data_IF_367658292613
#
_entry.id   IF_367658292613
#
_cell.length_a   1.000
_cell.length_b   1.000
_cell.length_c   1.000
_cell.angle_alpha   90.00
_cell.angle_beta   90.00
_cell.angle_gamma   90.00
#
_symmetry.space_group_name_H-M   'P 1'
#
loop_
_entity.id
_entity.type
_entity.pdbx_description
1 polymer ?
#
# COMPACT_ATOMS: atom_id res chain seq x y z
N UNK A 1 13.36 4.84 -21.45
CA UNK A 1 12.11 4.38 -21.94
C UNK A 1 11.31 3.85 -22.75
N UNK A 2 12.22 2.91 -24.01
CA UNK A 2 11.45 1.90 -25.02
C UNK A 2 11.55 0.66 -24.21
N UNK A 3 12.47 0.21 -23.71
CA UNK A 3 12.79 -1.05 -22.92
C UNK A 3 11.60 -1.16 -21.61
N UNK A 4 11.64 0.30 -20.90
CA UNK A 4 10.61 -0.15 -20.05
C UNK A 4 9.18 0.02 -20.23
N UNK A 5 8.67 0.75 -21.66
CA UNK A 5 7.33 0.99 -21.99
C UNK A 5 7.22 -0.90 -22.33
N UNK A 6 7.79 -1.34 -23.15
CA UNK A 6 8.21 -3.02 -23.69
C UNK A 6 8.10 -3.79 -22.70
N UNK A 7 8.47 -3.75 -21.36
CA UNK A 7 8.58 -4.61 -19.66
C UNK A 7 7.18 -4.43 -19.71
N UNK A 8 6.74 -3.04 -19.48
CA UNK A 8 5.37 -2.76 -18.62
C UNK A 8 4.43 -3.61 -19.55
N UNK A 9 4.03 -2.78 -21.00
CA UNK A 9 3.16 -3.66 -21.63
C UNK A 9 3.28 -5.16 -21.82
N UNK A 10 4.43 -5.67 -21.59
CA UNK A 10 4.38 -7.03 -21.29
C UNK A 10 3.90 -7.66 -20.17
N UNK A 11 4.03 -7.09 -18.97
CA UNK A 11 3.83 -7.68 -17.60
C UNK A 11 2.13 -7.03 -17.27
N UNK A 12 1.74 -6.05 -18.28
CA UNK A 12 0.22 -5.68 -17.85
C UNK A 12 -0.42 -6.33 -18.37
N UNK A 13 -0.17 -7.44 -19.80
CA UNK A 13 -1.26 -8.24 -20.29
C UNK A 13 -1.38 -10.03 -19.54
N UNK A 14 -0.36 -10.13 -18.48
CA UNK A 14 -0.33 -11.26 -17.71
C UNK A 14 -1.58 -11.03 -16.67
N UNK A 15 -2.11 -11.83 -17.01
CA UNK A 15 -3.49 -11.67 -15.79
C UNK A 15 -3.17 -12.39 -14.33
N UNK A 16 -2.60 -11.69 -13.19
CA UNK A 16 -1.94 -11.94 -12.24
C UNK A 16 -3.28 -11.06 -10.93
N UNK A 17 -4.39 -11.40 -10.93
CA UNK A 17 -5.19 -10.94 -10.27
C UNK A 17 -5.39 -11.52 -9.16
N UNK A 18 -5.22 -10.91 -7.75
CA UNK A 18 -5.18 -11.78 -6.41
C UNK A 18 -6.84 -12.50 -6.16
N UNK A 19 -6.89 -13.31 -5.08
CA UNK A 19 -8.15 -13.55 -4.77
C UNK A 19 -8.52 -13.43 -3.36
N UNK A 20 -9.48 -12.55 -2.95
CA UNK A 20 -10.11 -12.76 -1.37
C UNK A 20 -10.28 -14.46 -1.07
N UNK A 21 -9.40 -15.22 -0.81
CA UNK A 21 -9.79 -16.36 -0.07
C UNK A 21 -10.43 -16.44 1.51
N UNK A 22 -11.79 -16.86 1.12
CA UNK A 22 -12.60 -17.36 2.23
C UNK A 22 -12.46 -18.35 3.59
N UNK A 23 -11.04 -19.25 3.16
CA UNK A 23 -10.94 -20.38 3.12
C UNK A 23 -9.23 -20.67 3.47
N UNK A 24 -8.64 -21.63 3.70
CA UNK A 24 -7.09 -21.63 3.82
C UNK A 24 -6.07 -21.06 2.18
N UNK A 25 -5.21 -20.37 3.28
CA UNK A 25 -4.46 -19.50 2.49
C UNK A 25 -3.13 -20.12 1.50
N UNK A 26 -4.00 -20.40 0.36
CA UNK A 26 -2.99 -21.01 -0.81
C UNK A 26 -2.15 -19.36 -1.18
N UNK A 27 -1.08 -19.57 -1.47
CA UNK A 27 -0.33 -18.37 -1.75
C UNK A 27 0.73 -18.92 -2.90
N UNK A 28 0.81 -18.67 -4.30
CA UNK A 28 0.33 -17.58 -4.12
C UNK A 28 -1.41 -17.89 -4.42
N UNK A 29 -2.34 -16.86 -4.45
CA UNK A 29 -4.27 -17.21 -4.94
C UNK A 29 -4.11 -17.23 -6.24
N UNK A 30 -3.87 -17.06 -6.81
CA UNK A 30 -3.91 -17.11 -8.25
C UNK A 30 -2.50 -17.59 -9.39
N UNK A 31 -3.13 -18.50 -10.25
CA UNK A 31 -1.89 -18.86 -11.04
C UNK A 31 -1.25 -18.14 -11.85
N UNK A 32 -1.81 -16.99 -12.03
CA UNK A 32 -0.98 -15.75 -12.55
C UNK A 32 0.47 -15.32 -11.96
N UNK A 33 0.06 -15.03 -10.96
CA UNK A 33 1.12 -14.72 -10.25
C UNK A 33 2.59 -15.85 -10.66
N UNK A 34 2.18 -17.09 -10.63
CA UNK A 34 3.31 -17.69 -11.04
C UNK A 34 4.03 -17.60 -12.70
N UNK A 35 3.40 -16.86 -13.35
CA UNK A 35 3.59 -17.32 -14.70
C UNK A 35 4.42 -15.82 -14.70
N UNK A 36 4.45 -14.65 -13.57
CA UNK A 36 4.63 -13.45 -14.02
C UNK A 36 6.09 -13.58 -13.44
N UNK A 37 6.10 -14.00 -12.31
CA UNK A 37 6.97 -14.87 -11.98
C UNK A 37 8.40 -15.42 -12.48
N UNK A 38 7.37 -16.77 -13.13
CA UNK A 38 8.58 -17.23 -13.67
C UNK A 38 8.80 -16.54 -15.02
N UNK A 39 8.76 -15.58 -15.85
CA UNK A 39 9.08 -14.49 -16.33
C UNK A 39 10.15 -13.42 -16.16
N UNK A 40 9.71 -12.97 -14.61
CA UNK A 40 10.78 -12.56 -14.19
C UNK A 40 12.35 -13.22 -14.31
N UNK A 41 11.33 -14.34 -13.40
CA UNK A 41 13.26 -15.45 -13.52
C UNK A 41 13.97 -15.22 -14.25
N UNK A 42 13.71 -15.46 -15.65
CA UNK A 42 13.74 -15.70 -16.75
C UNK A 42 14.35 -14.30 -17.35
N UNK A 43 14.13 -13.26 -16.74
CA UNK A 43 14.52 -12.07 -17.32
C UNK A 43 15.99 -11.78 -16.30
N UNK A 44 15.65 -12.03 -15.13
CA UNK A 44 16.59 -11.85 -14.20
C UNK A 44 18.21 -12.31 -14.41
N UNK A 45 17.85 -13.95 -14.98
CA UNK A 45 18.88 -14.69 -15.42
C UNK A 45 19.35 -14.05 -16.51
N UNK A 46 18.75 -13.38 -17.39
CA UNK A 46 19.23 -12.84 -18.84
C UNK A 46 20.30 -11.52 -18.18
N UNK A 47 19.67 -10.64 -17.04
CA UNK A 47 20.36 -9.65 -16.30
C UNK A 47 21.35 -10.12 -15.77
N UNK A 48 22.04 -10.98 -15.61
CA UNK A 48 23.50 -11.61 -14.67
C UNK A 48 22.94 -11.57 -13.49
N UNK A 49 21.72 -11.52 -12.73
CA UNK A 49 21.76 -11.83 -11.75
C UNK A 49 22.03 -12.90 -10.98
N UNK A 50 22.40 -13.02 -9.45
CA UNK A 50 22.60 -14.28 -9.15
C UNK A 50 21.97 -14.56 -7.91
N UNK A 51 22.10 -16.02 -7.19
CA UNK A 51 21.24 -16.07 -6.52
C UNK A 51 19.64 -16.11 -6.52
N UNK A 52 19.11 -16.82 -7.36
CA UNK A 52 17.85 -16.37 -8.04
C UNK A 52 17.20 -17.26 -7.62
N UNK A 53 15.97 -17.04 -6.33
CA UNK A 53 15.19 -18.15 -5.68
C UNK A 53 14.36 -18.02 -6.16
N UNK A 54 13.25 -18.89 -6.66
CA UNK A 54 11.55 -19.11 -6.22
C UNK A 54 10.98 -19.83 -5.21
N UNK A 55 10.62 -19.20 -4.32
CA UNK A 55 9.91 -19.91 -3.23
C UNK A 55 8.86 -20.63 -3.59
N UNK A 56 8.50 -21.32 -2.79
CA UNK A 56 7.06 -22.30 -2.70
C UNK A 56 5.68 -21.57 -2.55
N UNK A 57 6.01 -20.25 -2.00
CA UNK A 57 4.99 -19.63 -2.02
C UNK A 57 5.05 -18.12 -3.42
N UNK A 58 5.78 -18.39 -4.04
CA UNK A 58 6.14 -17.51 -5.10
C UNK A 58 6.36 -16.62 -5.08
N UNK A 59 7.45 -15.83 -3.91
CA UNK A 59 8.25 -14.98 -3.63
C UNK A 59 9.51 -15.11 -4.48
N UNK A 60 9.86 -14.59 -5.27
CA UNK A 60 11.08 -14.22 -6.36
C UNK A 60 12.00 -12.94 -5.45
N UNK A 61 13.52 -13.94 -5.56
CA UNK A 61 14.01 -13.17 -4.89
C UNK A 61 15.30 -13.43 -5.29
N UNK A 62 16.54 -12.03 -6.17
CA UNK A 62 17.53 -12.46 -6.51
C UNK A 62 19.10 -10.71 -6.05
N UNK A 63 19.93 -11.38 -6.70
CA UNK A 63 21.18 -10.61 -6.35
C UNK A 63 21.62 -10.10 -7.65
N UNK A 64 21.44 -8.34 -7.45
CA UNK A 64 22.33 -8.01 -8.87
C UNK A 64 23.76 -7.97 -8.16
N UNK A 65 24.90 -8.71 -7.73
CA UNK A 65 26.04 -8.45 -7.29
C UNK A 65 26.88 -7.06 -7.12
N UNK A 66 27.50 -6.65 -6.51
CA UNK A 66 28.64 -5.26 -6.08
C UNK A 66 29.27 -5.66 -7.40
N UNK A 67 29.40 -4.07 -8.38
CA UNK A 67 29.74 -4.09 -9.35
C UNK A 67 31.54 -2.53 -9.01
N UNK A 68 31.11 -1.89 -7.59
CA UNK A 68 32.24 -1.49 -6.78
C UNK A 68 33.07 -2.23 -5.66
N UNK A 69 34.20 -1.61 -5.32
CA UNK A 69 34.72 -2.14 -3.88
C UNK A 69 34.74 -1.60 -2.87
N UNK A 70 33.88 -0.04 -3.47
CA UNK A 70 33.72 0.36 -1.73
C UNK A 70 32.61 -0.36 -1.00
N UNK A 71 33.10 -0.28 0.76
CA UNK A 71 32.38 -1.02 1.11
C UNK A 71 30.66 -0.13 1.34
N UNK A 72 29.36 -0.56 0.71
CA UNK A 72 28.20 -0.56 0.26
C UNK A 72 27.38 -1.03 1.53
N UNK A 73 26.17 -0.77 1.83
CA UNK A 73 25.15 -1.24 2.26
C UNK A 73 24.61 -1.84 1.32
N UNK A 74 23.79 -3.17 1.46
CA UNK A 74 23.23 -4.17 0.98
C UNK A 74 22.01 -3.68 0.97
N UNK A 75 21.52 -2.80 -0.27
CA UNK A 75 19.96 -2.07 -0.13
C UNK A 75 18.80 -3.27 -1.40
N UNK A 76 17.79 -3.24 -0.59
CA UNK A 76 16.40 -3.83 -1.03
C UNK A 76 16.05 -2.75 -2.09
N UNK A 77 15.07 -3.14 -3.16
CA UNK A 77 14.20 -3.41 -3.75
C UNK A 77 13.17 -4.04 -4.23
N UNK A 78 11.84 -3.78 -3.62
CA UNK A 78 10.26 -4.85 -3.40
C UNK A 78 9.44 -4.23 -4.27
N UNK A 79 8.48 -4.89 -5.05
CA UNK A 79 7.32 -4.47 -5.92
C UNK A 79 6.53 -5.84 -6.18
N UNK A 80 5.11 -5.73 -5.84
CA UNK A 80 4.56 -7.13 -5.92
C UNK A 80 3.80 -7.42 -7.38
N UNK A 81 3.45 -8.88 -7.26
CA UNK A 81 2.86 -9.63 -8.34
C UNK A 81 1.95 -9.32 -9.11
N UNK A 82 0.95 -9.37 -8.15
CA UNK A 82 -0.83 -9.29 -8.19
C UNK A 82 -1.25 -8.18 -8.50
N UNK A 83 -2.64 -7.88 -8.68
CA UNK A 83 -3.46 -7.02 -9.01
C UNK A 83 -4.51 -7.15 -8.39
N UNK A 84 -4.83 -5.78 -7.78
CA UNK A 84 -6.35 -5.94 -7.13
C UNK A 84 -7.59 -6.48 -7.79
N UNK A 85 -8.34 -7.50 -6.47
CA UNK A 85 -9.35 -8.01 -6.94
C UNK A 85 -10.80 -7.20 -7.14
N UNK A 86 -10.02 -6.15 -6.98
CA UNK A 86 -11.80 -4.95 -7.17
C UNK A 86 -12.13 -5.04 -8.49
N UNK A 87 -11.32 -4.68 -9.54
CA UNK A 87 -11.44 -4.66 -10.88
C UNK A 87 -10.67 -5.97 -11.89
N UNK A 88 -11.06 -5.86 -12.93
CA UNK A 88 -10.94 -7.39 -13.23
C UNK A 88 -9.38 -7.15 -14.37
N UNK A 89 -8.09 -7.39 -13.86
CA UNK A 89 -7.26 -7.44 -14.48
C UNK A 89 -6.14 -8.57 -15.62
N UNK A 90 -7.85 -8.91 -16.47
CA UNK A 90 -7.91 -10.42 -17.33
C UNK A 90 -8.07 -9.47 -18.33
N UNK A 91 -7.31 -9.71 -19.38
CA UNK A 91 -7.09 -9.37 -20.70
C UNK A 91 -6.49 -7.40 -21.22
N UNK A 92 -6.01 -7.12 -20.08
CA UNK A 92 -5.60 -6.00 -20.30
C UNK A 92 -5.20 -5.75 -21.56
N UNK A 93 -5.99 -4.56 -22.08
CA UNK A 93 -5.52 -3.50 -23.70
C UNK A 93 -4.83 -2.34 -23.11
N UNK A 94 -4.06 -1.67 -23.39
CA UNK A 94 -3.46 -0.47 -22.99
C UNK A 94 -3.69 0.50 -24.25
N UNK A 95 -3.55 1.47 -23.59
CA UNK A 95 -3.55 2.55 -24.71
C UNK A 95 -2.60 3.96 -24.39
N UNK A 96 -1.58 3.89 -25.40
CA UNK A 96 -1.01 4.78 -25.26
C UNK A 96 -1.51 6.43 -25.94
N UNK A 97 -0.81 7.62 -25.16
CA UNK A 97 -1.72 8.74 -25.51
C UNK A 97 -0.84 9.24 -25.48
N UNK A 98 -0.13 9.67 -26.65
CA UNK A 98 1.23 10.67 -26.25
C UNK A 98 1.27 11.90 -26.53
N UNK A 99 2.19 12.53 -26.23
CA UNK A 99 1.98 14.20 -25.83
C UNK A 99 0.75 15.23 -25.63
N UNK A 100 -0.06 14.01 -24.31
CA UNK A 100 -1.44 14.17 -23.59
C UNK A 100 -1.52 15.81 -23.47
N UNK A 101 -2.49 16.52 -24.22
CA UNK A 101 -2.92 18.04 -24.57
C UNK A 101 -3.62 18.46 -23.16
N UNK A 102 -3.90 17.71 -22.60
CA UNK A 102 -4.98 18.02 -21.14
C UNK A 102 -6.50 17.87 -21.19
N UNK A 103 -6.53 17.22 -22.65
CA UNK A 103 -8.51 17.28 -22.57
C UNK A 103 -8.63 15.92 -22.05
N UNK A 104 -10.06 15.07 -22.30
CA UNK A 104 -10.88 13.67 -21.85
C UNK A 104 -10.01 13.27 -22.83
N UNK A 105 -9.77 11.87 -21.82
CA UNK A 105 -9.29 10.86 -22.59
C UNK A 105 -10.43 9.61 -22.75
N UNK A 106 -10.81 9.36 -23.96
CA UNK A 106 -12.17 7.88 -24.32
C UNK A 106 -11.09 6.73 -24.14
N UNK A 107 -11.84 5.70 -23.19
CA UNK A 107 -11.11 4.52 -22.75
C UNK A 107 -11.97 3.51 -23.56
N UNK A 108 -11.18 3.04 -24.94
CA UNK A 108 -11.63 2.27 -25.77
C UNK A 108 -12.84 2.40 -26.45
N UNK A 109 -13.74 1.79 -26.82
CA UNK A 109 -15.43 2.22 -27.64
C UNK A 109 -16.43 2.03 -27.11
N UNK A 110 -16.96 3.29 -26.65
CA UNK A 110 -17.70 3.72 -25.36
C UNK A 110 -18.17 4.88 -24.44
N UNK A 111 -18.67 5.10 -23.77
CA UNK A 111 -18.04 6.32 -22.83
C UNK A 111 -18.09 6.48 -21.98
N UNK A 112 -16.96 5.63 -22.07
CA UNK A 112 -15.93 5.45 -20.49
C UNK A 112 -14.72 6.67 -20.93
N UNK A 113 -14.97 7.51 -19.75
CA UNK A 113 -13.60 8.77 -20.34
C UNK A 113 -13.03 8.63 -19.00
N UNK A 114 -11.83 9.12 -19.16
CA UNK A 114 -10.63 9.37 -17.79
C UNK A 114 -10.43 10.63 -18.55
N UNK A 115 -11.35 12.03 -17.52
CA UNK A 115 -11.63 13.36 -17.77
C UNK A 115 -10.65 14.17 -16.45
N UNK A 116 -9.71 14.86 -16.57
CA UNK A 116 -9.11 15.75 -15.42
C UNK A 116 -10.38 16.90 -14.81
N UNK A 117 -11.70 16.72 -14.76
CA UNK A 117 -12.66 17.23 -13.95
C UNK A 117 -12.81 16.14 -13.14
N UNK A 118 -12.73 15.25 -12.96
CA UNK A 118 -12.72 14.10 -12.18
C UNK A 118 -11.23 13.41 -11.91
N UNK A 119 -10.09 13.99 -12.38
CA UNK A 119 -8.56 13.47 -12.00
C UNK A 119 -8.11 14.75 -11.90
N UNK A 120 -7.78 15.54 -11.04
CA UNK A 120 -7.52 16.74 -11.56
C UNK A 120 -5.83 17.15 -11.47
N UNK A 121 -5.25 15.98 -11.14
CA UNK A 121 -3.71 15.53 -11.63
C UNK A 121 -3.68 15.21 -13.16
N UNK A 122 -4.31 15.19 -14.11
CA UNK A 122 -4.08 14.77 -15.29
C UNK A 122 -3.55 16.14 -15.62
N UNK A 123 -4.08 17.42 -14.90
CA UNK A 123 -3.76 18.86 -15.59
C UNK A 123 -2.44 19.21 -15.39
N UNK A 124 -1.38 18.54 -14.08
CA UNK A 124 -0.31 18.34 -14.14
C UNK A 124 0.56 17.26 -15.41
N UNK A 125 0.15 16.52 -15.92
CA UNK A 125 0.48 15.58 -17.31
C UNK A 125 1.04 16.22 -18.34
N UNK A 126 0.60 17.32 -18.76
CA UNK A 126 0.80 18.30 -20.39
C UNK A 126 1.90 17.67 -20.98
N UNK A 127 1.88 16.94 -22.00
CA UNK A 127 3.11 16.51 -22.76
C UNK A 127 3.61 14.96 -22.47
N UNK A 128 3.42 14.72 -21.15
CA UNK A 128 3.66 13.28 -21.21
C UNK A 128 3.21 12.27 -22.37
N UNK A 129 3.77 10.64 -22.01
CA UNK A 129 3.51 9.97 -22.45
C UNK A 129 2.11 9.13 -21.20
N UNK A 130 0.89 8.78 -21.42
CA UNK A 130 0.05 8.41 -20.80
C UNK A 130 -0.65 7.10 -21.34
N UNK A 131 -0.33 6.00 -20.62
CA UNK A 131 -0.92 4.44 -20.36
C UNK A 131 -2.07 4.48 -20.07
N UNK A 132 -3.32 4.25 -20.84
CA UNK A 132 -4.17 3.62 -20.03
C UNK A 132 -5.05 2.36 -20.52
N UNK A 133 -6.12 2.25 -19.46
CA UNK A 133 -7.23 0.99 -20.14
C UNK A 133 -7.71 1.36 -21.33
N UNK A 134 -8.48 -0.11 -21.53
CA UNK A 134 -9.90 0.17 -22.29
C UNK A 134 -11.32 0.58 -22.36
N UNK A 135 -11.04 0.86 -20.67
CA UNK A 135 -12.53 0.97 -19.61
C UNK A 135 -12.66 -0.25 -19.26
N UNK A 136 -12.47 -1.52 -19.51
CA UNK A 136 -13.07 -2.82 -19.23
C UNK A 136 -12.40 -3.59 -18.49
N UNK A 137 -11.36 -2.91 -17.96
CA UNK A 137 -10.13 -4.02 -17.07
C UNK A 137 -9.38 -2.71 -16.17
N UNK A 138 -8.68 -2.85 -15.14
CA UNK A 138 -7.49 -2.50 -14.77
C UNK A 138 -6.74 -1.93 -15.14
N UNK A 139 -5.27 -1.81 -15.42
CA UNK A 139 -4.61 -1.72 -16.20
C UNK A 139 -3.55 -2.33 -15.38
N UNK A 140 -3.34 -2.49 -14.08
CA UNK A 140 -1.76 -3.35 -12.87
C UNK A 140 -0.52 -2.11 -12.84
N UNK A 141 -0.60 -1.06 -13.37
CA UNK A 141 0.19 -0.37 -13.13
C UNK A 141 0.65 -0.29 -11.53
N UNK A 142 0.07 -0.62 -10.74
CA UNK A 142 -0.11 -0.98 -9.02
C UNK A 142 0.12 -2.40 -9.19
N UNK A 143 1.42 -3.14 -9.23
CA UNK A 143 2.75 -2.58 -9.23
C UNK A 143 3.41 -3.29 -10.51
N UNK A 144 2.99 -3.21 -11.53
CA UNK A 144 3.86 -3.67 -12.80
C UNK A 144 4.52 -2.78 -13.22
N UNK A 145 4.13 -1.41 -12.94
CA UNK A 145 5.05 -0.45 -13.15
C UNK A 145 6.25 -0.48 -12.46
N UNK A 146 6.25 -0.44 -10.90
CA UNK A 146 6.93 -0.69 -9.98
C UNK A 146 8.27 -2.30 -10.31
N UNK A 147 7.92 -2.85 -10.84
CA UNK A 147 7.98 -4.31 -10.99
C UNK A 147 9.04 -3.83 -12.46
N UNK A 148 8.55 -2.74 -13.61
CA UNK A 148 9.23 -2.94 -14.91
C UNK A 148 9.89 -1.53 -14.47
N UNK A 149 10.07 -0.82 -13.43
CA UNK A 149 10.78 0.22 -13.04
C UNK A 149 12.33 -0.54 -12.54
N UNK A 150 11.90 -1.32 -11.44
CA UNK A 150 13.26 -2.14 -11.20
C UNK A 150 13.97 -3.09 -12.24
N UNK A 151 13.10 -3.53 -12.89
CA UNK A 151 14.37 -4.26 -14.10
C UNK A 151 14.55 -3.64 -14.98
N UNK A 152 14.22 -2.29 -15.43
CA UNK A 152 15.39 -1.53 -16.22
C UNK A 152 16.13 -0.87 -15.11
N UNK A 153 16.12 -0.43 -14.14
CA UNK A 153 17.27 -0.12 -13.16
C UNK A 153 18.74 -0.89 -12.99
N UNK A 154 17.97 -2.34 -12.89
CA UNK A 154 19.00 -3.23 -12.82
C UNK A 154 19.58 -3.72 -14.49
N UNK A 155 18.96 -3.45 -15.44
CA UNK A 155 19.71 -3.25 -16.54
C UNK A 155 20.74 -1.90 -16.70
N UNK A 156 19.97 -0.86 -16.41
CA UNK A 156 21.32 0.39 -16.68
C UNK A 156 22.18 0.31 -15.23
N UNK A 157 22.26 0.11 -13.83
CA UNK A 157 22.91 -0.09 -12.87
C UNK A 157 24.48 -1.24 -13.59
N UNK A 158 24.17 -2.22 -14.34
CA UNK A 158 25.12 -2.94 -15.07
C UNK A 158 26.50 -1.95 -15.40
N UNK A 159 26.13 -0.47 -15.55
CA UNK A 159 27.13 0.34 -16.30
C UNK A 159 27.43 1.73 -14.79
N UNK A 160 26.71 1.70 -13.83
CA UNK A 160 26.88 2.53 -12.98
C UNK A 160 27.60 2.19 -11.55
N UNK A 161 28.29 2.86 -10.88
CA UNK A 161 29.09 2.09 -9.54
C UNK A 161 27.88 1.62 -8.52
N UNK A 162 28.08 0.54 -8.24
CA UNK A 162 26.85 0.16 -6.96
C UNK A 162 27.03 -1.06 -6.18
N UNK A 163 26.82 -1.01 -4.77
CA UNK A 163 27.36 -2.08 -4.33
C UNK A 163 26.43 -3.50 -4.31
N UNK A 164 26.07 -4.15 -3.21
CA UNK A 164 25.16 -5.75 -3.69
C UNK A 164 23.74 -5.01 -3.60
N UNK A 165 22.86 -5.13 -4.81
CA UNK A 165 21.48 -4.66 -4.73
C UNK A 165 20.95 -6.17 -4.22
N UNK A 166 19.71 -6.54 -3.48
CA UNK A 166 18.75 -7.39 -3.70
C UNK A 166 17.20 -6.93 -4.26
N UNK A 167 16.63 -7.56 -5.18
CA UNK A 167 15.73 -7.57 -5.46
C UNK A 167 14.48 -8.39 -5.17
N UNK A 168 13.03 -8.24 -4.82
CA UNK A 168 11.90 -8.95 -4.62
C UNK A 168 11.21 -8.93 -5.23
N UNK A 169 10.23 -9.59 -5.92
CA UNK A 169 8.89 -9.54 -6.59
C UNK A 169 7.88 -10.87 -5.51
N UNK A 170 6.87 -10.51 -4.91
CA UNK A 170 5.80 -10.68 -3.72
C UNK A 170 4.77 -10.53 -4.09
N UNK A 171 4.30 -12.01 -3.66
CA UNK A 171 2.62 -12.61 -3.95
C UNK A 171 1.42 -12.04 -3.04
N UNK A 172 0.33 -11.69 -3.30
CA UNK A 172 -0.89 -11.54 -2.89
C UNK A 172 -0.12 -10.56 -2.02
N UNK A 173 -0.01 -9.05 -2.30
CA UNK A 173 0.57 -7.47 -1.58
C UNK A 173 -1.34 -7.27 -1.47
N UNK A 174 -2.05 -7.49 -2.37
CA UNK A 174 -3.73 -6.69 -2.72
C UNK A 174 -4.72 -7.26 -1.47
N UNK A 175 -4.36 -8.51 -1.00
CA UNK A 175 -4.67 -9.55 0.11
C UNK A 175 -4.27 -9.55 1.21
N UNK A 176 -3.18 -9.10 1.86
CA UNK A 176 -2.27 -8.67 2.41
C UNK A 176 -1.52 -10.08 3.25
N UNK A 177 -1.22 -11.29 2.07
CA UNK A 177 -1.06 -12.68 2.51
C UNK A 177 0.60 -13.16 2.04
N UNK A 178 1.43 -11.91 1.47
CA UNK A 178 2.23 -11.66 0.95
C UNK A 178 3.48 -11.65 2.08
N UNK A 179 3.44 -10.59 2.52
CA UNK A 179 4.63 -9.40 3.62
C UNK A 179 4.39 -10.96 4.55
N UNK A 180 3.44 -11.61 5.20
CA UNK A 180 4.02 -12.86 6.25
C UNK A 180 4.83 -13.69 5.74
N UNK A 181 4.90 -13.99 4.57
CA UNK A 181 5.66 -15.34 4.24
C UNK A 181 7.13 -14.90 3.49
N UNK A 182 6.93 -13.71 3.75
CA UNK A 182 8.68 -13.02 2.94
C UNK A 182 9.60 -13.69 3.71
N UNK A 183 10.78 -13.92 3.50
CA UNK A 183 12.07 -14.20 4.40
C UNK A 183 12.84 -13.63 4.24
N UNK A 184 13.16 -12.59 5.43
CA UNK A 184 14.33 -11.19 5.61
C UNK A 184 15.56 -11.36 5.71
N UNK A 185 15.18 -13.14 6.41
CA UNK A 185 16.96 -13.42 6.50
C UNK A 185 17.56 -14.06 5.30
N UNK A 186 17.10 -14.78 4.29
CA UNK A 186 17.17 -15.05 2.62
C UNK A 186 17.10 -13.96 2.00
N UNK A 187 16.36 -12.65 2.33
CA UNK A 187 16.67 -11.29 1.28
C UNK A 187 17.72 -10.81 1.98
N UNK A 188 18.14 -10.57 2.87
CA UNK A 188 19.49 -10.45 3.65
C UNK A 188 19.93 -9.01 2.72
N UNK A 189 19.20 -8.13 3.07
CA UNK A 189 19.43 -6.87 2.76
C UNK A 189 19.27 -5.83 3.97
N UNK A 190 20.37 -4.85 3.97
CA UNK A 190 20.25 -3.82 5.41
C UNK A 190 18.75 -3.19 5.78
N UNK A 191 18.25 -2.67 4.38
CA UNK A 191 17.21 -2.11 4.28
C UNK A 191 16.85 -2.47 2.81
N UNK A 192 15.18 -1.69 2.60
CA UNK A 192 14.55 -2.04 1.22
C UNK A 192 13.89 -1.29 1.21
N UNK A 193 13.44 -0.82 -0.42
CA UNK A 193 12.51 0.26 -0.43
C UNK A 193 10.76 -0.77 -1.16
N UNK A 194 9.92 -0.33 -0.70
CA UNK A 194 8.70 -0.81 -2.09
C UNK A 194 8.92 0.33 -2.41
N UNK A 195 8.60 -0.39 -4.33
CA UNK A 195 8.58 0.68 -5.53
C UNK A 195 6.88 0.90 -5.84
N UNK A 196 6.75 1.13 -4.69
CA UNK A 196 4.54 0.92 -5.29
C UNK A 196 4.19 2.17 -4.56
N UNK A 197 4.36 3.21 -4.94
CA UNK A 197 3.91 4.23 -4.37
C UNK A 197 3.27 5.48 -5.46
N UNK A 198 2.50 6.00 -5.88
CA UNK A 198 1.95 6.92 -6.95
C UNK A 198 2.89 7.83 -7.81
N UNK A 199 2.29 9.05 -7.70
CA UNK A 199 2.68 9.89 -8.49
C UNK A 199 4.06 10.59 -8.08
N UNK A 200 4.58 11.74 -8.90
CA UNK A 200 6.28 12.14 -9.40
C UNK A 200 6.69 12.62 -7.61
N UNK A 201 7.79 12.25 -7.29
CA UNK A 201 8.14 12.72 -6.07
C UNK A 201 7.40 12.06 -4.91
N UNK A 202 6.79 11.18 -4.80
CA UNK A 202 6.34 10.74 -3.83
C UNK A 202 7.29 9.54 -2.58
N UNK A 203 7.11 9.45 -1.47
CA UNK A 203 7.29 8.91 -0.61
C UNK A 203 7.24 8.80 0.29
N UNK A 204 6.72 7.53 0.93
CA UNK A 204 6.07 7.10 2.05
C UNK A 204 6.83 6.56 3.02
N UNK A 205 6.91 6.64 4.53
CA UNK A 205 7.40 6.39 5.27
C UNK A 205 6.60 6.25 6.71
N UNK A 206 4.95 6.52 6.99
CA UNK A 206 4.22 6.29 7.44
C UNK A 206 2.95 5.63 6.93
N UNK A 207 2.57 4.90 7.59
CA UNK A 207 1.11 4.44 7.26
C UNK A 207 -0.28 4.30 8.40
N UNK A 208 -0.96 4.23 8.38
CA UNK A 208 -2.21 4.08 9.38
C UNK A 208 -1.29 2.53 10.66
N UNK A 209 -2.11 2.84 11.82
CA UNK A 209 -1.76 1.78 12.74
C UNK A 209 -3.70 1.15 12.24
N UNK A 210 -3.75 -0.08 12.48
CA UNK A 210 -5.12 -0.95 12.05
C UNK A 210 -5.58 -2.20 12.77
N UNK A 211 -6.28 -1.62 13.60
CA UNK A 211 -7.10 -3.60 14.17
C UNK A 211 -8.58 -3.59 13.14
N UNK A 212 -8.68 -4.64 12.86
CA UNK A 212 -10.21 -5.19 13.27
C UNK A 212 -10.84 -5.36 14.08
N UNK A 213 -12.07 -5.13 14.60
CA UNK A 213 -12.91 -5.47 15.70
C UNK A 213 -14.24 -6.20 15.27
N UNK A 214 -14.63 -7.14 16.03
CA UNK A 214 -15.40 -7.93 15.68
C UNK A 214 -16.47 -7.76 17.10
N UNK A 215 -17.41 -7.08 16.90
CA UNK A 215 -18.74 -6.64 17.73
C UNK A 215 -19.41 -7.52 17.50
N UNK A 216 -19.81 -8.60 18.96
CA UNK A 216 -21.19 -9.87 19.14
C UNK A 216 -22.10 -9.34 19.97
N UNK A 217 -23.24 -9.10 19.66
CA UNK A 217 -24.43 -8.59 20.42
C UNK A 217 -25.47 -10.11 20.04
N UNK A 218 -26.01 -10.19 21.29
CA UNK A 218 -27.17 -11.74 21.75
C UNK A 218 -28.05 -10.89 22.52
N UNK A 219 -29.42 -10.84 22.11
CA UNK A 219 -30.32 -10.41 22.78
C UNK A 219 -31.09 -11.13 23.08
N UNK A 220 -32.46 -11.15 22.65
CA UNK A 220 -33.21 -12.48 23.22
C UNK A 220 -34.62 -12.25 22.24
N UNK A 221 -34.86 -13.56 21.37
CA UNK A 221 -35.66 -13.19 20.54
C UNK A 221 -37.06 -13.89 21.32
N UNK A 222 -38.39 -13.39 20.96
CA UNK A 222 -39.67 -13.66 21.35
C UNK A 222 -40.61 -13.82 20.06
N UNK A 223 -41.50 -14.16 20.11
CA UNK A 223 -42.56 -14.18 18.61
C UNK A 223 -43.35 -12.77 19.17
N UNK A 224 -43.03 -12.13 17.91
CA UNK A 224 -43.48 -11.06 17.66
C UNK A 224 -44.77 -10.22 18.27
N UNK A 225 -45.57 -11.03 18.11
CA UNK A 225 -47.45 -11.02 19.07
C UNK A 225 -47.26 -11.33 20.58
N UNK A 226 -46.16 -11.64 21.12
CA UNK A 226 -46.10 -11.39 22.07
C UNK A 226 -44.77 -11.22 22.59
N UNK A 227 -43.86 -9.96 22.40
CA UNK A 227 -42.63 -9.19 22.61
C UNK A 227 -42.68 -8.43 23.45
N UNK A 228 -43.61 -7.87 23.75
CA UNK A 228 -43.61 -6.88 24.64
C UNK A 228 -43.00 -7.20 26.32
N UNK A 229 -41.91 -6.71 26.92
CA UNK A 229 -40.97 -6.75 27.82
C UNK A 229 -40.12 -8.07 28.07
N UNK A 230 -40.26 -8.92 26.67
CA UNK A 230 -39.30 -10.49 26.04
C UNK A 230 -38.17 -9.72 25.16
N UNK A 231 -38.98 -9.19 23.89
CA UNK A 231 -38.02 -9.11 23.23
C UNK A 231 -36.82 -8.39 23.12
N UNK A 232 -35.35 -8.63 22.99
CA UNK A 232 -34.18 -7.61 23.42
C UNK A 232 -33.45 -7.69 21.93
N UNK A 233 -34.07 -6.74 21.26
CA UNK A 233 -33.42 -7.15 19.54
C UNK A 233 -32.07 -7.16 19.17
N UNK A 234 -31.26 -8.04 18.75
CA UNK A 234 -29.96 -7.62 18.64
C UNK A 234 -29.38 -6.73 17.58
N UNK A 235 -30.06 -6.49 16.29
CA UNK A 235 -30.31 -5.47 15.45
C UNK A 235 -30.55 -3.86 16.09
N UNK A 236 -31.34 -4.03 16.79
CA UNK A 236 -31.56 -2.77 17.62
C UNK A 236 -30.60 -1.95 18.34
N UNK A 237 -30.02 -2.90 19.28
CA UNK A 237 -28.62 -3.33 20.23
C UNK A 237 -27.41 -2.66 19.04
N UNK A 238 -27.38 -3.31 17.65
CA UNK A 238 -26.19 -2.84 16.30
C UNK A 238 -26.17 -1.50 16.57
N UNK A 239 -27.29 -0.92 16.05
CA UNK A 239 -27.35 0.38 15.74
C UNK A 239 -27.24 1.27 17.28
N UNK A 240 -28.03 0.79 18.19
CA UNK A 240 -27.36 1.63 19.19
C UNK A 240 -25.83 1.83 19.59
N UNK A 241 -25.25 0.62 19.52
CA UNK A 241 -23.92 0.44 19.65
C UNK A 241 -23.20 1.43 18.33
N UNK A 242 -23.30 1.29 17.60
CA UNK A 242 -22.66 2.51 15.82
C UNK A 242 -23.24 3.74 15.71
N UNK A 243 -24.92 4.08 16.84
CA UNK A 243 -25.03 5.19 17.27
C UNK A 243 -24.56 6.55 18.19
N UNK A 244 -23.31 5.94 18.77
CA UNK A 244 -22.69 6.26 19.83
C UNK A 244 -21.25 6.33 19.30
N UNK A 245 -20.33 5.85 17.98
CA UNK A 245 -19.45 6.36 17.39
C UNK A 245 -19.42 7.85 16.67
N UNK A 246 -18.19 8.55 17.14
CA UNK A 246 -18.16 9.88 16.00
C UNK A 246 -18.78 9.72 14.92
N UNK A 247 -19.67 10.45 14.51
CA UNK A 247 -20.13 10.47 12.98
C UNK A 247 -19.70 11.06 12.07
N UNK A 248 -18.66 11.86 12.45
CA UNK A 248 -17.69 12.56 11.53
C UNK A 248 -16.42 11.96 11.41
N UNK A 249 -15.85 10.97 11.78
CA UNK A 249 -14.60 10.33 12.00
C UNK A 249 -15.31 9.08 10.86
N UNK A 250 -15.20 8.94 9.91
CA UNK A 250 -15.51 7.78 8.85
C UNK A 250 -14.77 7.96 7.42
N UNK A 251 -13.97 6.77 6.99
CA UNK A 251 -13.43 7.02 5.54
C UNK A 251 -13.91 8.11 5.14
N UNK A 252 -15.43 8.33 4.51
CA UNK A 252 -15.58 9.00 3.35
C UNK A 252 -16.38 10.78 4.12
N UNK A 253 -15.61 11.12 5.03
CA UNK A 253 -15.43 12.27 5.83
C UNK A 253 -14.08 12.73 6.05
N UNK A 254 -13.19 11.61 6.03
CA UNK A 254 -11.49 11.70 6.80
C UNK A 254 -10.82 12.20 5.95
N UNK A 255 -9.83 12.84 5.35
CA UNK A 255 -8.60 13.17 4.75
C UNK A 255 -7.24 13.07 5.62
N UNK A 256 -6.45 13.18 5.45
CA UNK A 256 -4.71 13.22 5.79
C UNK A 256 -4.30 12.29 6.58
N UNK A 257 -4.05 13.40 7.90
CA UNK A 257 -3.96 12.24 9.10
C UNK A 257 -4.67 12.16 9.91
N UNK A 258 -6.12 11.99 9.66
CA UNK A 258 -7.62 12.06 10.38
C UNK A 258 -8.04 10.13 9.88
N UNK A 259 -7.73 10.22 11.19
CA UNK A 259 -8.41 8.24 11.89
C UNK A 259 -9.62 8.34 11.56
N UNK A 260 -10.47 6.66 11.89
CA UNK A 260 -11.32 6.43 11.29
C UNK A 260 -12.25 5.15 12.42
N UNK A 261 -13.24 5.17 12.62
CA UNK A 261 -13.95 4.18 12.79
C UNK A 261 -14.97 3.51 11.10
N UNK A 262 -14.15 2.37 10.29
CA UNK A 262 -15.30 2.20 9.43
C UNK A 262 -16.58 0.82 9.52
N UNK A 263 -17.47 0.69 9.74
CA UNK A 263 -18.43 0.13 9.36
C UNK A 263 -18.17 -0.66 8.37
N UNK A 264 -17.34 -2.01 7.90
CA UNK A 264 -17.27 -2.78 7.73
C UNK A 264 -18.28 -3.70 6.99
N UNK A 265 -18.83 -4.67 7.91
CA UNK A 265 -20.16 -5.80 7.49
C UNK A 265 -21.07 -5.14 8.52
N UNK A 266 -22.16 -6.00 8.80
CA UNK A 266 -23.22 -6.01 9.35
C UNK A 266 -23.85 -7.39 8.96
N UNK A 267 -24.05 -8.24 10.24
CA UNK A 267 -25.36 -9.13 9.85
C UNK A 267 -26.14 -9.71 11.34
N UNK A 268 -26.77 -10.40 10.72
CA UNK A 268 -28.10 -10.67 12.24
C UNK A 268 -28.99 -10.72 12.02
N UNK A 269 -29.68 -11.61 13.08
CA UNK A 269 -31.44 -11.39 13.34
C UNK A 269 -31.81 -10.82 14.68
N UNK A 270 -33.10 -10.93 15.33
CA UNK A 270 -33.41 -10.59 16.40
C UNK A 270 -32.85 -10.89 17.49
N UNK A 271 -31.89 -12.61 17.53
CA UNK A 271 -31.73 -13.00 18.21
C UNK A 271 -29.56 -12.80 18.64
N UNK A 272 -29.30 -12.53 17.39
CA UNK A 272 -28.00 -12.41 17.57
C UNK A 272 -27.48 -11.30 16.44
N UNK A 273 -26.25 -10.94 16.60
CA UNK A 273 -25.97 -9.75 15.51
C UNK A 273 -24.20 -10.00 15.84
N UNK A 274 -23.59 -9.52 14.68
CA UNK A 274 -22.41 -9.49 14.56
C UNK A 274 -21.71 -8.14 13.71
N UNK A 275 -21.20 -7.38 14.50
CA UNK A 275 -20.68 -6.27 13.39
C UNK A 275 -18.99 -6.21 13.29
N UNK A 276 -18.84 -5.91 12.12
CA UNK A 276 -16.84 -5.84 11.96
C UNK A 276 -16.34 -4.12 11.82
N UNK A 277 -15.93 -3.74 12.42
CA UNK A 277 -15.36 -2.39 12.04
C UNK A 277 -13.46 -2.71 11.48
N UNK A 278 -13.47 -1.88 11.41
CA UNK A 278 -12.46 -1.58 10.70
C UNK A 278 -11.49 -0.03 11.51
N UNK A 279 -10.58 0.12 12.34
CA UNK A 279 -9.87 1.03 13.03
C UNK A 279 -8.65 1.60 12.56
N UNK A 280 -8.75 2.87 11.85
CA UNK A 280 -7.33 3.48 11.57
C UNK A 280 -6.69 4.51 12.37
N UNK A 281 -5.76 4.68 12.81
CA UNK A 281 -5.15 6.11 13.18
C UNK A 281 -3.66 5.67 12.84
N UNK A 282 -3.31 7.06 12.84
CA UNK A 282 -1.62 7.29 12.79
C UNK A 282 -0.95 7.12 13.92
N UNK A 283 -1.75 7.57 14.90
CA UNK A 283 -0.86 8.37 16.33
C UNK A 283 -1.34 6.49 17.21
N UNK A 284 -0.56 6.34 18.23
CA UNK A 284 -0.27 5.21 18.76
C UNK A 284 -1.38 5.32 19.96
N UNK A 285 -1.12 6.62 20.38
CA UNK A 285 -2.48 6.71 21.29
C UNK A 285 -4.25 7.07 21.18
N UNK A 286 -4.23 7.34 20.32
CA UNK A 286 -5.49 7.63 19.22
C UNK A 286 -6.20 6.59 19.10
N UNK A 287 -4.65 5.58 18.47
CA UNK A 287 -5.37 3.78 18.11
C UNK A 287 -6.11 3.39 19.12
N UNK A 288 -5.16 3.03 19.79
CA UNK A 288 -5.86 2.98 21.44
C UNK A 288 -6.64 3.42 22.14
N UNK A 289 -7.01 4.41 22.32
CA UNK A 289 -8.17 5.35 22.47
C UNK A 289 -9.88 5.24 21.73
N UNK A 290 -9.46 4.91 20.16
CA UNK A 290 -10.23 4.38 19.67
C UNK A 290 -11.06 2.92 20.04
N UNK A 291 -10.09 1.66 20.59
CA UNK A 291 -10.19 0.59 20.67
C UNK A 291 -11.09 0.65 21.96
N UNK A 292 -10.61 1.06 23.05
CA UNK A 292 -10.99 1.90 24.55
C UNK A 292 -12.58 2.33 24.17
N UNK A 293 -12.82 3.15 23.30
CA UNK A 293 -13.77 3.84 22.96
C UNK A 293 -15.36 2.69 22.43
N UNK A 294 -14.78 1.09 21.89
CA UNK A 294 -15.60 0.39 21.89
C UNK A 294 -15.94 -0.47 22.75
N UNK A 295 -15.07 -0.87 23.48
CA UNK A 295 -14.94 -1.29 24.62
C UNK A 295 -15.57 -0.80 25.59
N UNK A 296 -15.49 0.43 25.61
CA UNK A 296 -16.63 1.30 27.02
C UNK A 296 -17.89 1.15 26.59
N UNK A 297 -18.54 1.48 25.02
CA UNK A 297 -19.73 1.15 24.74
C UNK A 297 -20.23 -0.01 24.96
N UNK A 298 -19.14 -1.40 24.70
CA UNK A 298 -20.30 -2.34 24.89
C UNK A 298 -20.25 -2.68 26.23
N UNK A 299 -19.14 -2.15 27.36
CA UNK A 299 -19.79 -2.13 28.85
C UNK A 299 -20.68 -0.86 29.51
N UNK A 300 -20.93 0.14 28.61
CA UNK A 300 -22.45 0.88 29.30
C UNK A 300 -23.27 0.25 28.90
N UNK A 301 -23.56 -0.71 27.56
CA UNK A 301 -24.71 -1.25 27.40
C UNK A 301 -25.00 -2.65 28.01
N UNK A 302 -23.85 -3.72 28.43
CA UNK A 302 -23.73 -4.34 28.89
C UNK A 302 -24.44 -4.26 30.77
N UNK A 303 -24.38 -3.19 31.05
CA UNK A 303 -24.73 -2.27 32.79
C UNK A 303 -26.19 -1.88 32.50
N UNK A 304 -26.29 -1.49 31.15
CA UNK A 304 -28.04 -1.43 30.91
C UNK A 304 -28.87 -2.61 30.82
N UNK A 305 -28.51 -3.30 30.44
CA UNK A 305 -29.22 -4.80 29.88
C UNK A 305 -29.18 -5.46 31.04
N UNK A 306 -28.41 -5.60 31.98
CA UNK A 306 -28.16 -6.54 33.41
C UNK A 306 -28.13 -7.89 32.87
N UNK A 307 -27.11 -8.51 31.63
CA UNK A 307 -27.17 -9.74 31.21
C UNK A 307 -28.10 -10.30 30.66
N UNK A 308 -28.86 -9.36 30.57
CA UNK A 308 -30.46 -10.51 29.70
C UNK A 308 -29.94 -9.84 28.21
N UNK A 309 -29.44 -9.51 27.63
CA UNK A 309 -28.16 -9.00 26.39
C UNK A 309 -26.74 -9.04 26.28
N UNK A 310 -26.21 -9.47 25.87
CA UNK A 310 -24.11 -9.17 25.82
C UNK A 310 -23.84 -8.73 24.89
N UNK A 311 -23.30 -7.43 25.10
CA UNK A 311 -22.13 -6.97 23.75
C UNK A 311 -20.35 -7.30 24.29
N UNK A 312 -19.71 -8.09 22.93
CA UNK A 312 -18.27 -8.28 23.60
C UNK A 312 -17.69 -7.88 22.30
N UNK A 313 -16.55 -7.36 22.73
CA UNK A 313 -15.74 -6.78 21.39
C UNK A 313 -14.53 -7.71 21.47
N UNK A 314 -14.00 -7.80 20.13
CA UNK A 314 -12.77 -8.36 20.19
C UNK A 314 -11.68 -7.84 19.20
N UNK A 315 -10.82 -7.68 19.55
CA UNK A 315 -9.81 -6.76 18.72
C UNK A 315 -8.91 -8.33 17.91
N UNK A 316 -8.27 -7.72 16.45
CA UNK A 316 -7.41 -8.40 15.69
C UNK A 316 -6.89 -7.64 15.14
N UNK A 317 -5.59 -7.60 15.17
CA UNK A 317 -4.18 -6.18 14.92
C UNK A 317 -3.85 -6.85 13.72
N UNK A 318 -4.12 -5.88 12.88
CA UNK A 318 -3.28 -6.24 11.32
C UNK A 318 -2.17 -5.64 10.88
N UNK A 319 -1.71 -4.60 11.12
CA UNK A 319 -0.41 -3.88 10.93
C UNK A 319 -0.31 -2.94 11.99
N UNK A 320 0.96 -2.02 12.06
CA UNK A 320 1.25 -1.13 12.76
C UNK A 320 2.10 0.20 12.16
N UNK A 321 1.84 1.58 12.29
CA UNK A 321 2.71 2.70 11.53
C UNK A 321 4.17 2.36 11.42
N UNK A 322 5.06 2.36 10.14
CA UNK A 322 5.87 2.02 9.95
C UNK A 322 7.41 3.33 10.42
N UNK A 323 6.39 4.37 10.92
CA UNK A 323 7.21 5.64 11.23
C UNK A 323 8.98 5.51 12.29
N UNK A 324 8.38 4.94 13.42
CA UNK A 324 9.34 4.80 14.44
C UNK A 324 10.48 3.50 14.11
N UNK A 325 9.77 2.37 12.92
CA UNK A 325 10.89 1.46 12.59
C UNK A 325 11.88 2.55 11.52
N UNK A 326 11.15 3.15 10.63
CA UNK A 326 12.11 3.91 9.37
C UNK A 326 13.08 5.04 10.03
N UNK A 327 12.79 5.62 11.21
CA UNK A 327 13.00 7.04 11.79
C UNK A 327 14.64 6.37 12.77
N UNK A 328 14.22 5.04 12.97
CA UNK A 328 15.21 4.53 13.90
C UNK A 328 16.77 4.56 12.86
N UNK A 329 16.41 4.89 11.75
CA UNK A 329 17.45 4.42 10.28
C UNK A 329 17.57 5.30 9.34
N UNK A 330 18.07 6.93 10.10
CA UNK A 330 17.85 8.17 9.28
C UNK A 330 18.80 8.30 8.11
N UNK A 331 19.53 7.14 7.75
CA UNK A 331 20.29 6.78 6.43
C UNK A 331 19.14 6.52 5.25
N UNK A 332 17.92 5.94 6.07
CA UNK A 332 16.76 5.09 4.83
C UNK A 332 16.24 6.02 3.93
N UNK A 333 15.68 7.59 4.95
CA UNK A 333 15.28 8.46 4.45
C UNK A 333 16.47 9.39 3.57
N UNK A 334 17.50 9.88 4.39
CA UNK A 334 18.36 10.75 3.88
C UNK A 334 18.78 9.82 2.52
N UNK A 335 19.09 9.01 2.04
CA UNK A 335 19.58 8.37 0.91
C UNK A 335 18.26 8.91 -0.09
N UNK A 336 17.25 8.62 0.00
CA UNK A 336 16.08 8.79 -1.13
C UNK A 336 16.44 10.37 -1.04
N UNK A 337 15.84 11.41 -0.47
CA UNK A 337 16.24 12.60 -0.52
C UNK A 337 16.95 13.33 -1.19
N UNK A 338 18.23 12.76 -0.85
CA UNK A 338 19.80 13.04 -2.05
C UNK A 338 19.52 12.44 -3.53
N UNK A 339 18.83 11.23 -3.34
CA UNK A 339 18.53 10.74 -4.84
C UNK A 339 17.89 11.52 -5.75
N UNK A 340 16.49 11.90 -5.23
CA UNK A 340 15.18 13.19 -5.24
C UNK A 340 15.97 14.23 -6.24
N UNK A 341 17.30 14.96 -4.89
CA UNK A 341 17.51 15.93 -5.19
C UNK A 341 18.64 15.97 -6.52
N UNK A 342 19.33 14.60 -6.39
CA UNK A 342 20.21 14.65 -7.74
C UNK A 342 19.42 14.54 -9.00
N UNK A 343 18.07 14.05 -9.16
CA UNK A 343 17.18 13.85 -10.03
C UNK A 343 16.34 15.18 -10.84
N UNK A 344 16.11 15.72 -9.65
CA UNK A 344 15.72 17.18 -9.75
C UNK A 344 14.16 17.01 -9.33
N UNK A 345 14.04 15.81 -8.69
CA UNK A 345 12.71 15.46 -8.08
C UNK A 345 12.26 16.23 -6.89
N UNK A 346 11.29 17.00 -6.72
CA UNK A 346 10.75 17.35 -5.44
C UNK A 346 10.33 16.24 -4.53
N UNK A 347 10.77 16.20 -3.32
CA UNK A 347 10.03 15.13 -2.44
C UNK A 347 8.49 15.80 -2.02
N UNK A 348 7.73 14.73 -2.11
CA UNK A 348 6.33 14.58 -1.64
C UNK A 348 6.14 13.81 -0.64
N UNK A 349 6.17 13.65 0.89
CA UNK A 349 6.22 13.04 1.42
C UNK A 349 4.91 12.74 2.05
N UNK A 350 4.03 12.11 2.09
CA UNK A 350 2.68 11.75 2.28
C UNK A 350 2.61 10.29 3.01
N UNK A 351 1.63 10.55 4.23
CA UNK A 351 0.82 9.04 4.81
C UNK A 351 0.15 8.35 3.91
N UNK A 352 0.46 7.30 4.60
CA UNK A 352 -0.30 6.02 3.51
C UNK A 352 -1.54 5.98 4.16
N UNK A 353 -2.54 6.04 3.74
CA UNK A 353 -3.93 5.51 4.38
C UNK A 353 -4.40 4.21 4.41
N UNK A 354 -3.24 3.55 4.45
CA UNK A 354 -3.84 1.99 4.44
C UNK A 354 -2.78 1.36 5.03
N UNK A 355 -2.27 -0.07 4.87
CA UNK A 355 -0.76 -0.73 4.66
C UNK A 355 -0.47 -0.83 3.80
N UNK A 356 0.87 -1.31 4.17
CA UNK A 356 1.58 -1.48 2.94
C UNK A 356 2.55 -3.08 3.65
N UNK A 357 3.13 -3.62 2.48
CA UNK A 357 4.25 -4.93 2.53
C UNK A 357 5.82 -4.35 2.96
N UNK A 358 5.67 -2.96 3.16
CA UNK A 358 7.03 -2.01 3.74
C UNK A 358 6.44 -2.13 5.19
N UNK A 359 5.47 -1.50 5.35
CA UNK A 359 4.97 -1.10 6.67
C UNK A 359 5.23 -3.10 7.59
N UNK A 360 4.73 -3.88 7.12
CA UNK A 360 4.80 -5.26 7.97
C UNK A 360 6.09 -5.50 7.62
N UNK A 361 7.11 -5.69 6.33
CA UNK A 361 8.40 -5.35 6.60
C UNK A 361 9.35 -4.93 7.52
N UNK A 362 8.89 -3.54 8.09
CA UNK A 362 9.89 -2.86 8.44
C UNK A 362 9.57 -3.12 10.16
N UNK A 363 8.05 -3.79 10.90
CA UNK A 363 7.95 -4.62 11.86
C UNK A 363 8.89 -5.24 12.41
N UNK A 364 9.23 -6.11 11.03
CA UNK A 364 9.76 -7.56 11.37
C UNK A 364 11.50 -7.19 11.25
N UNK A 365 12.01 -6.06 11.07
CA UNK A 365 13.23 -5.84 11.10
C UNK A 365 14.08 -5.21 9.85
N UNK A 366 13.38 -5.25 8.60
CA UNK A 366 13.71 -5.03 7.39
C UNK A 366 13.06 -3.41 7.35
N UNK A 367 14.12 -1.94 7.83
CA UNK A 367 13.24 -1.17 7.34
C UNK A 367 13.16 -0.82 5.81
N UNK A 368 11.28 -0.78 5.59
CA UNK A 368 11.15 -0.36 4.27
C UNK A 368 9.96 0.62 3.49
N UNK A 369 10.15 2.15 3.36
CA UNK A 369 9.89 2.62 2.98
C UNK A 369 9.24 2.73 1.25
N UNK A 370 8.33 3.74 1.14
CA UNK A 370 7.62 3.27 -0.36
C UNK A 370 8.12 4.64 -1.19
N UNK A 371 8.46 4.43 -2.68
CA UNK A 371 9.21 5.04 -3.71
C UNK A 371 7.57 5.35 -4.49
N UNK A 372 7.60 6.39 -5.03
CA UNK A 372 6.65 6.30 -6.41
C UNK A 372 7.23 5.54 -7.85
N UNK A 373 5.68 5.14 -8.20
CA UNK A 373 5.97 4.39 -9.97
C UNK A 373 5.67 5.41 -10.65
N UNK A 374 4.57 6.13 -11.01
CA UNK A 374 4.03 7.10 -11.77
C UNK A 374 2.81 6.47 -12.01
N UNK A 375 1.82 5.28 -11.47
CA UNK A 375 0.76 4.94 -11.34
C UNK A 375 -0.59 5.81 -10.48
N UNK A 376 -1.83 6.21 -10.97
CA UNK A 376 -2.55 6.95 -10.91
C UNK A 376 -4.18 6.13 -10.85
N UNK A 377 -4.71 6.35 -9.74
CA UNK A 377 -6.23 5.85 -9.97
C UNK A 377 -6.59 3.93 -10.20
N UNK A 378 -5.41 3.67 -8.97
CA UNK A 378 -4.90 2.22 -8.88
C UNK A 378 -6.79 1.19 -8.51
N UNK A 379 -6.47 0.17 -8.77
CA UNK A 379 -8.01 -0.78 -8.53
C UNK A 379 -9.00 -0.03 -9.20
N UNK A 380 -8.92 0.37 -10.43
CA UNK A 380 -10.19 0.69 -11.04
C UNK A 380 -9.91 0.59 -12.75
N UNK A 381 -10.97 1.09 -13.43
CA UNK A 381 -10.92 1.05 -14.88
C UNK A 381 -10.34 2.38 -15.32
N UNK A 382 -10.64 3.03 -14.54
CA UNK A 382 -9.97 4.94 -14.70
C UNK A 382 -8.18 4.64 -14.11
N UNK A 383 -7.64 3.56 -14.31
CA UNK A 383 -6.25 3.57 -14.04
C UNK A 383 -5.54 3.90 -15.01
N UNK A 384 -4.43 4.37 -15.00
CA UNK A 384 -3.20 4.89 -15.85
C UNK A 384 -1.99 5.05 -15.36
N UNK A 385 -0.52 5.42 -16.17
CA UNK A 385 0.13 5.45 -15.69
C UNK A 385 0.88 6.55 -16.91
N UNK A 386 1.58 7.29 -16.14
CA UNK A 386 2.40 8.07 -17.20
C UNK A 386 4.17 7.40 -17.02
N UNK A 387 4.50 7.07 -18.18
CA UNK A 387 5.71 6.79 -19.11
C UNK A 387 6.65 7.51 -18.47
N UNK A 388 6.73 8.63 -18.39
CA UNK A 388 7.51 9.77 -18.26
C UNK A 388 7.85 9.47 -16.66
N UNK A 389 7.23 9.46 -15.83
CA UNK A 389 6.84 9.37 -13.96
C UNK A 389 8.25 8.16 -13.96
N UNK A 390 7.29 7.14 -15.09
CA UNK A 390 8.08 5.76 -14.45
C UNK A 390 9.50 5.80 -14.78
N UNK A 391 10.11 7.02 -15.92
CA UNK A 391 11.25 6.75 -16.33
C UNK A 391 11.95 7.62 -14.92
N UNK A 392 11.02 8.24 -14.53
CA UNK A 392 11.60 9.30 -13.32
C UNK A 392 12.07 8.05 -12.05
N UNK A 393 11.30 7.00 -12.11
CA UNK A 393 11.56 5.81 -10.98
C UNK A 393 12.79 5.20 -11.27
N UNK A 394 12.71 4.92 -12.43
CA UNK A 394 14.14 4.01 -12.88
C UNK A 394 15.12 4.43 -12.21
N UNK A 395 15.17 5.85 -12.36
CA UNK A 395 16.47 6.86 -12.62
C UNK A 395 16.62 7.26 -10.61
N UNK A 396 15.11 7.01 -10.03
CA UNK A 396 15.78 7.33 -8.89
C UNK A 396 16.40 6.09 -8.10
N UNK A 397 15.78 5.00 -8.53
CA UNK A 397 15.89 3.64 -7.72
C UNK A 397 17.57 3.62 -8.26
N UNK A 398 18.28 3.14 -9.60
CA UNK A 398 19.34 4.07 -9.95
C UNK A 398 20.42 4.26 -9.32
N UNK A 399 19.88 5.96 -8.63
CA UNK A 399 20.46 6.69 -8.20
C UNK A 399 21.03 6.49 -6.56
N UNK A 400 19.37 6.06 -6.93
CA UNK A 400 19.59 5.53 -4.60
C UNK A 400 20.77 4.29 -4.61
N UNK A 401 21.06 3.45 -5.96
CA UNK A 401 21.77 2.40 -5.57
C UNK A 401 23.21 2.81 -5.70
N UNK A 402 23.44 3.91 -6.61
CA UNK A 402 24.85 4.58 -6.58
C UNK A 402 24.77 5.21 -5.32
N UNK A 403 24.41 6.70 -4.90
CA UNK A 403 24.64 6.75 -3.55
C UNK A 403 24.89 6.25 -2.09
N UNK A 404 24.35 5.02 -2.25
CA UNK A 404 24.35 4.27 -1.44
C UNK A 404 26.19 3.57 -1.45
N UNK A 405 26.90 4.10 -2.47
CA UNK A 405 28.12 3.35 -2.06
C UNK A 405 29.39 4.32 -1.97
N UNK A 406 28.60 5.85 -1.82
CA UNK A 406 29.76 6.74 -1.60
C UNK A 406 30.07 7.02 -0.31
N UNK A 407 29.24 6.10 0.19
CA UNK A 407 29.76 6.01 2.12
C UNK A 407 30.28 7.24 2.42
N UNK A 408 30.04 8.33 3.89
CA UNK A 408 30.60 8.76 4.73
C UNK A 408 31.23 10.14 4.02
N UNK A 409 31.74 10.00 3.29
CA UNK A 409 32.50 11.55 2.18
C UNK A 409 31.82 12.85 2.47
N UNK A 410 30.30 12.76 2.49
CA UNK A 410 29.02 13.61 2.47
C UNK A 410 28.68 14.32 3.68
N UNK A 411 29.07 13.74 4.95
CA UNK A 411 28.02 14.43 6.28
C UNK A 411 29.24 15.69 6.38
N UNK A 412 28.61 16.43 5.20
CA UNK A 412 29.10 17.97 5.56
C UNK A 412 27.55 18.99 5.26
N UNK A 413 26.68 18.46 5.71
CA UNK A 413 25.66 19.61 6.06
C UNK A 413 24.55 19.61 6.94
N UNK A 414 24.65 19.26 8.33
CA UNK A 414 23.53 19.44 9.22
C UNK A 414 22.99 20.90 8.65
N UNK A 415 22.31 21.18 8.43
CA UNK A 415 21.44 22.07 7.84
C UNK A 415 19.64 22.51 7.33
N UNK A 416 19.41 21.18 6.85
CA UNK A 416 18.40 21.18 6.66
C UNK A 416 16.99 20.37 7.02
N UNK A 417 17.03 19.52 8.14
CA UNK A 417 16.28 18.99 8.42
C UNK A 417 15.45 19.73 9.84
N UNK A 418 15.24 20.91 9.83
CA UNK A 418 14.31 21.57 10.48
C UNK A 418 13.76 22.91 9.85
N UNK A 419 12.91 22.08 8.90
CA UNK A 419 11.86 23.07 8.13
C UNK A 419 10.62 22.34 7.23
N UNK A 420 10.26 20.96 8.33
CA UNK A 420 8.86 20.36 7.94
C UNK A 420 7.95 19.65 9.21
N UNK A 421 8.14 21.46 10.34
CA UNK A 421 7.78 20.96 11.86
C UNK A 421 5.59 20.78 10.88
N UNK A 422 5.12 19.91 11.28
CA UNK A 422 3.95 19.52 11.57
C UNK A 422 3.83 20.06 13.70
N UNK A 423 3.51 20.79 13.29
CA UNK A 423 2.88 21.24 14.56
C UNK A 423 1.78 20.62 15.15
N UNK A 424 2.02 19.95 15.86
CA UNK A 424 0.60 19.17 16.80
C UNK A 424 -0.20 20.73 16.91
N UNK A 425 -0.90 20.74 16.81
CA UNK A 425 -2.01 21.89 17.62
C UNK A 425 -2.52 21.48 18.75
N UNK A 426 -2.22 21.63 19.70
CA UNK A 426 -2.68 21.15 21.20
C UNK A 426 -4.16 22.41 21.55
N UNK A 427 -4.86 22.09 20.68
CA UNK A 427 -6.08 23.19 21.07
C UNK A 427 -6.88 22.35 22.44
N UNK A 428 -6.43 22.24 23.63
CA UNK A 428 -7.22 22.15 24.87
C UNK A 428 -9.12 23.08 24.86
N UNK A 429 -9.96 22.71 25.02
CA UNK A 429 -11.03 23.55 24.80
C UNK A 429 -10.92 24.24 25.99
N UNK A 430 -11.13 25.34 26.18
CA UNK A 430 -11.62 25.98 27.58
C UNK A 430 -12.96 25.82 27.83
N UNK A 431 -13.32 25.22 28.50
CA UNK A 431 -14.84 25.55 29.04
C UNK A 431 -15.52 27.15 29.36
N UNK A 432 -16.15 27.77 29.11
CA UNK A 432 -16.71 28.33 29.78
C UNK A 432 -18.93 28.55 29.34
#
# INVERSE_FOLDING_TARGET
MEQLLERFLEYVQIDTQSKIQCRAVQVPSSEGQWLLATVLKAQLESLGCVDISLSEHCCLMATLPANTTAKAPVIGFIAHLDTAPDFTGKHVHPLLVENYRGGDIALGIGDEVLSPVLMPVLHELHGHTLITTDGKTLLGADDKAGIAAIMTALARLKSRPHGKIRVAFTPDEETGAGAPLFDIQAFGADWAYTVDGGGLGEFEYENFNAADAVIRINGQSAHTGYAKGKLINSLELAWAFHRQLPQDEKPEKTEGDAGFWHLHSLKGNALKAEIHYLIRDFDDHHFAARQQTLEAIAEEMNQTYGGKATVSVVFHESYRNMRSKIEAHPQVIELVLRAMDKNGIRPKIKPIRGGTDGAFLSWRGLPCPNLFTGGFNFHSKYEFASLDIMEQSVELIASIAELACEGEAATLHKGAVAATGRGYSSSSPKYQ
#
